data_IF_734194486691
#
_entry.id   IF_734194486691
#
_cell.length_a   1.000
_cell.length_b   1.000
_cell.length_c   1.000
_cell.angle_alpha   90.00
_cell.angle_beta   90.00
_cell.angle_gamma   90.00
#
_symmetry.space_group_name_H-M   'P 1'
#
loop_
_entity.id
_entity.type
_entity.pdbx_description
1 polymer ?
#
# COMPACT_ATOMS: atom_id res chain seq x y z
N UNK A 1 -11.57 8.51 -14.38
CA UNK A 1 -12.15 7.66 -13.86
C UNK A 1 -11.66 7.92 -12.10
N UNK A 2 -12.17 7.44 -10.93
CA UNK A 2 -11.76 7.50 -9.76
C UNK A 2 -10.06 7.44 -9.53
N UNK A 3 -9.35 8.28 -8.76
CA UNK A 3 -8.18 7.72 -8.14
C UNK A 3 -8.06 6.46 -7.09
N UNK A 4 -7.00 5.68 -7.30
CA UNK A 4 -6.89 4.70 -6.26
C UNK A 4 -5.54 4.18 -5.93
N UNK A 5 -5.31 3.36 -5.07
CA UNK A 5 -4.35 2.61 -4.89
C UNK A 5 -3.96 1.08 -5.31
N UNK A 6 -2.51 0.53 -5.48
CA UNK A 6 -2.46 -0.93 -5.71
C UNK A 6 -1.35 -1.21 -4.40
N UNK A 7 -1.71 -1.80 -3.52
CA UNK A 7 -1.81 -2.53 -2.10
C UNK A 7 -1.24 -3.66 -2.08
N UNK A 8 -0.01 -3.57 -1.64
CA UNK A 8 1.05 -5.03 -1.88
C UNK A 8 1.15 -4.98 -0.34
N UNK A 9 0.81 -6.31 0.67
CA UNK A 9 1.41 -6.83 1.47
C UNK A 9 2.25 -7.98 0.85
N UNK A 10 3.52 -8.10 1.58
CA UNK A 10 4.34 -9.20 1.11
C UNK A 10 4.94 -10.11 2.22
N UNK A 11 5.14 -11.31 2.10
CA UNK A 11 6.41 -11.88 3.34
C UNK A 11 6.77 -13.23 2.23
N UNK A 12 7.63 -13.44 2.83
CA UNK A 12 8.56 -14.30 2.41
C UNK A 12 8.34 -15.46 3.08
N UNK A 13 8.43 -16.81 2.06
CA UNK A 13 7.57 -18.15 2.44
C UNK A 13 8.70 -19.32 2.41
N UNK A 14 9.90 -19.05 2.25
CA UNK A 14 10.94 -20.09 2.06
C UNK A 14 12.45 -19.23 2.70
N UNK A 15 12.74 -20.19 4.20
CA UNK A 15 14.34 -19.56 4.09
C UNK A 15 15.58 -19.29 3.35
N UNK A 16 14.93 -20.18 2.09
CA UNK A 16 16.42 -20.06 1.42
C UNK A 16 16.43 -18.58 0.17
N UNK A 17 15.11 -17.65 0.16
CA UNK A 17 15.15 -16.21 -0.03
C UNK A 17 15.09 -15.65 1.77
N UNK A 18 16.17 -14.54 1.38
CA UNK A 18 17.17 -14.04 2.68
C UNK A 18 16.27 -12.06 2.25
N UNK A 19 15.50 -11.75 3.42
CA UNK A 19 14.62 -10.75 3.45
C UNK A 19 16.03 -9.75 3.08
N UNK A 20 17.19 -10.08 3.30
CA UNK A 20 17.84 -8.87 2.30
C UNK A 20 18.10 -9.24 0.87
N UNK A 21 17.95 -10.12 0.08
CA UNK A 21 17.65 -9.94 -1.08
C UNK A 21 16.59 -9.69 -1.69
N UNK A 22 15.74 -10.02 -0.82
CA UNK A 22 14.23 -9.73 -1.21
C UNK A 22 14.07 -8.62 -1.37
N UNK A 23 14.35 -7.67 -0.09
CA UNK A 23 14.20 -6.44 -0.24
C UNK A 23 15.20 -5.43 -1.54
N UNK A 24 16.30 -6.03 -1.68
CA UNK A 24 16.92 -5.53 -2.08
C UNK A 24 16.46 -5.34 -4.47
N UNK A 25 15.98 -6.81 -4.63
CA UNK A 25 15.30 -7.27 -5.31
C UNK A 25 14.40 -6.16 -5.40
N UNK A 26 13.12 -6.18 -5.13
CA UNK A 26 12.10 -5.14 -4.42
C UNK A 26 12.49 -3.74 -4.86
N UNK A 27 13.19 -3.27 -4.29
CA UNK A 27 13.54 -1.74 -4.07
C UNK A 27 14.17 -1.02 -5.14
N UNK A 28 15.34 -2.08 -5.61
CA UNK A 28 16.10 -1.35 -6.75
C UNK A 28 15.74 -1.56 -8.36
N UNK A 29 14.75 -2.86 -8.28
CA UNK A 29 14.46 -3.15 -9.67
C UNK A 29 13.13 -2.98 -9.64
N UNK A 30 12.05 -3.90 -9.21
CA UNK A 30 10.49 -3.87 -8.81
C UNK A 30 10.02 -2.68 -8.70
N UNK A 31 10.15 -2.04 -7.67
CA UNK A 31 9.36 -0.37 -7.82
C UNK A 31 10.31 0.36 -9.40
N UNK A 32 11.23 -0.03 -9.34
CA UNK A 32 11.38 0.93 -10.30
C UNK A 32 10.88 0.65 -11.76
N UNK A 33 10.64 -0.82 -11.94
CA UNK A 33 9.59 -1.21 -12.75
C UNK A 33 8.23 -0.69 -12.80
N UNK A 34 7.74 -0.71 -11.69
CA UNK A 34 6.59 -0.48 -11.40
C UNK A 34 6.37 1.38 -11.75
N UNK A 35 7.24 2.17 -11.40
CA UNK A 35 6.81 3.46 -11.38
C UNK A 35 7.43 4.31 -12.92
N UNK A 36 8.05 3.24 -13.24
CA UNK A 36 8.47 3.66 -14.89
C UNK A 36 6.82 3.69 -15.83
N UNK A 37 5.95 2.88 -15.56
CA UNK A 37 4.82 2.74 -15.86
C UNK A 37 3.86 4.22 -16.15
N UNK A 38 2.84 4.43 -17.11
CA UNK A 38 2.74 5.91 -17.27
C UNK A 38 1.36 6.05 -16.44
N UNK A 39 0.94 4.99 -15.91
CA UNK A 39 -0.11 5.35 -14.93
C UNK A 39 -0.14 4.98 -13.50
N UNK A 40 1.92 4.86 -13.05
CA UNK A 40 1.89 4.56 -11.72
C UNK A 40 3.39 5.94 -11.31
N UNK A 41 3.10 6.64 -11.10
CA UNK A 41 3.50 8.32 -11.32
C UNK A 41 4.86 7.79 -9.64
N UNK A 42 4.15 7.24 -8.39
CA UNK A 42 5.17 7.31 -7.65
C UNK A 42 4.21 5.84 -6.43
N UNK A 43 6.05 5.39 -5.46
CA UNK A 43 5.39 4.18 -4.53
C UNK A 43 5.71 4.54 -3.38
N UNK A 44 5.33 4.40 -2.42
CA UNK A 44 5.79 3.88 -0.63
C UNK A 44 6.10 2.85 -0.29
N UNK A 45 6.74 2.45 0.08
CA UNK A 45 7.33 1.42 0.95
C UNK A 45 7.27 1.24 2.17
N UNK A 46 6.57 0.51 3.26
CA UNK A 46 6.83 0.34 4.73
C UNK A 46 7.26 -0.90 5.06
N UNK A 47 8.38 -1.21 6.39
CA UNK A 47 8.41 -2.02 6.81
C UNK A 47 7.71 -1.88 8.42
N UNK A 48 7.37 -2.93 9.16
CA UNK A 48 6.66 -3.47 10.43
C UNK A 48 7.56 -2.96 11.21
N UNK A 49 6.72 -1.87 12.27
CA UNK A 49 7.67 -1.62 13.51
C UNK A 49 7.83 -2.34 14.70
N UNK A 50 9.12 -2.59 14.74
CA UNK A 50 9.49 -3.63 16.22
C UNK A 50 9.84 -2.99 17.70
N UNK A 51 8.96 -3.60 18.47
CA UNK A 51 8.00 -4.55 18.97
C UNK A 51 6.58 -4.15 17.97
N UNK A 52 5.99 -5.09 17.52
CA UNK A 52 4.54 -5.17 17.09
C UNK A 52 3.31 -4.02 17.86
N UNK A 53 2.88 -3.06 17.81
CA UNK A 53 2.40 -2.73 18.54
C UNK A 53 0.79 -3.13 18.98
N UNK A 54 0.42 -4.01 18.05
CA UNK A 54 -1.02 -4.77 18.38
C UNK A 54 -0.94 -6.33 17.74
N UNK A 55 -1.60 -7.40 18.45
CA UNK A 55 -1.18 -8.18 18.24
C UNK A 55 -2.10 -8.99 17.36
N UNK A 56 -2.04 -9.91 16.71
CA UNK A 56 -2.69 -10.45 15.86
C UNK A 56 -2.39 -9.18 14.37
N UNK A 57 -1.77 -8.30 14.22
CA UNK A 57 -1.38 -7.43 12.84
C UNK A 57 -0.96 -8.47 11.84
N UNK A 58 -1.88 -7.54 10.51
CA UNK A 58 -1.14 -8.38 9.51
C UNK A 58 0.21 -8.15 9.49
N UNK A 59 1.03 -6.97 9.61
CA UNK A 59 2.35 -6.81 9.69
C UNK A 59 3.41 -8.08 10.98
N UNK A 60 3.09 -8.46 11.31
CA UNK A 60 3.38 -9.62 12.00
C UNK A 60 3.60 -10.84 11.03
N UNK A 61 2.50 -11.20 10.19
CA UNK A 61 2.61 -12.26 9.31
C UNK A 61 3.52 -11.25 7.50
N UNK A 62 3.04 -10.29 7.36
CA UNK A 62 4.03 -9.39 5.91
C UNK A 62 4.00 -8.25 6.61
N UNK A 63 5.57 -8.63 6.81
CA UNK A 63 5.98 -7.58 7.53
C UNK A 63 6.80 -6.37 6.60
N UNK A 64 6.58 -6.46 5.29
CA UNK A 64 6.92 -5.66 4.12
C UNK A 64 5.44 -4.91 3.52
N UNK A 65 4.74 -3.80 3.11
CA UNK A 65 4.19 -3.01 2.80
C UNK A 65 4.63 -2.27 1.73
N UNK A 66 3.93 -2.16 0.25
CA UNK A 66 4.15 -1.36 -0.94
C UNK A 66 2.95 -0.80 -0.93
N UNK A 67 2.62 0.68 -1.57
CA UNK A 67 1.77 1.44 -1.95
C UNK A 67 2.10 1.97 -3.06
N UNK A 68 1.41 1.91 -4.28
CA UNK A 68 1.60 2.44 -5.71
C UNK A 68 0.39 3.26 -5.85
N UNK A 69 0.75 4.29 -5.86
CA UNK A 69 -0.49 5.35 -6.60
C UNK A 69 -1.25 5.35 -7.79
N UNK A 70 -2.04 5.08 -7.88
CA UNK A 70 -3.12 5.14 -9.65
C UNK A 70 -4.06 6.18 -9.38
N UNK A 71 -3.40 7.33 -10.90
CA UNK A 71 -4.38 8.41 -10.65
C UNK A 71 -5.42 7.66 -11.03
N UNK A 72 -5.65 7.13 -12.39
CA UNK A 72 -6.84 5.96 -12.37
C UNK A 72 -6.89 4.86 -12.26
N UNK A 73 -7.80 4.08 -11.32
CA UNK A 73 -7.52 2.64 -11.00
C UNK A 73 -7.74 2.12 -11.99
N UNK A 74 -8.52 2.07 -13.13
CA UNK A 74 -8.66 1.39 -14.01
C UNK A 74 -7.43 1.49 -14.80
N UNK A 75 -6.36 2.56 -15.12
CA UNK A 75 -4.96 1.67 -15.79
C UNK A 75 -4.52 -0.13 -15.70
N UNK A 76 -4.92 -0.54 -14.04
CA UNK A 76 -4.95 -1.96 -13.80
C UNK A 76 -4.86 -2.67 -15.19
N UNK A 77 -6.45 -2.05 -16.10
CA UNK A 77 -6.89 -2.96 -17.05
C UNK A 77 -6.41 -2.71 -18.20
N UNK A 78 -5.13 -1.94 -18.44
CA UNK A 78 -4.45 -1.61 -19.57
C UNK A 78 -3.62 -2.74 -20.27
N UNK A 79 -3.54 -2.89 -21.47
CA UNK A 79 -2.18 -3.83 -21.86
C UNK A 79 -0.54 -3.40 -21.17
N UNK A 80 -0.82 -2.38 -20.83
CA UNK A 80 0.73 -1.90 -20.26
C UNK A 80 0.96 -1.88 -18.49
N UNK A 81 -0.30 -1.97 -18.22
CA UNK A 81 0.13 -2.77 -16.71
C UNK A 81 -0.01 -4.12 -16.86
N UNK A 82 -0.85 -4.62 -17.86
CA UNK A 82 -0.88 -6.36 -17.51
C UNK A 82 0.48 -6.78 -17.87
N UNK A 83 1.43 -5.78 -19.00
CA UNK A 83 2.56 -6.68 -19.83
C UNK A 83 3.86 -6.69 -18.89
N UNK A 84 3.67 -6.19 -17.44
CA UNK A 84 4.61 -6.28 -16.69
C UNK A 84 4.95 -7.85 -15.81
N UNK A 85 6.06 -8.36 -15.48
CA UNK A 85 6.13 -9.37 -14.84
C UNK A 85 5.62 -9.59 -13.13
N UNK A 86 4.75 -10.83 -13.58
CA UNK A 86 4.22 -11.04 -12.15
C UNK A 86 2.29 -10.67 -12.19
N UNK A 87 1.82 -9.66 -13.80
CA UNK A 87 1.05 -10.13 -14.35
C UNK A 87 1.12 -10.81 -15.23
N UNK A 88 2.10 -10.89 -16.04
CA UNK A 88 1.95 -11.75 -17.35
C UNK A 88 3.35 -12.60 -16.74
N UNK A 89 3.50 -13.82 -17.26
CA UNK A 89 4.49 -15.26 -17.26
C UNK A 89 6.25 -14.28 -16.86
N UNK A 90 6.55 -14.52 -15.29
CA UNK A 90 7.79 -13.73 -15.07
C UNK A 90 8.59 -14.36 -15.98
N UNK A 91 9.91 -13.50 -16.53
CA UNK A 91 11.30 -14.29 -16.48
C UNK A 91 11.44 -15.55 -15.36
N UNK A 92 12.38 -16.74 -15.60
CA UNK A 92 12.25 -17.64 -14.96
C UNK A 92 13.23 -17.50 -13.84
N UNK A 93 14.27 -16.79 -13.96
CA UNK A 93 15.29 -16.52 -12.68
C UNK A 93 14.24 -15.72 -11.90
N UNK A 94 13.57 -14.72 -12.39
CA UNK A 94 12.49 -14.23 -11.34
C UNK A 94 11.59 -15.07 -10.65
N UNK A 95 10.78 -15.80 -11.47
CA UNK A 95 9.89 -16.73 -11.12
C UNK A 95 10.41 -17.64 -9.51
N UNK A 96 11.62 -18.19 -10.02
CA UNK A 96 11.99 -19.68 -9.24
C UNK A 96 13.04 -18.41 -8.04
N UNK A 97 13.22 -17.10 -7.94
CA UNK A 97 14.11 -16.49 -7.57
C UNK A 97 13.39 -15.91 -6.49
N UNK A 98 12.33 -15.63 -6.70
CA UNK A 98 11.52 -14.29 -5.84
C UNK A 98 9.99 -15.28 -5.69
N UNK A 99 9.41 -14.69 -6.97
CA UNK A 99 7.87 -15.21 -6.98
C UNK A 99 7.35 -16.90 -6.44
N UNK A 100 7.80 -17.66 -6.41
CA UNK A 100 7.82 -18.93 -6.00
C UNK A 100 8.05 -18.80 -4.23
N UNK A 101 8.99 -18.26 -4.10
CA UNK A 101 9.43 -18.68 -2.49
C UNK A 101 9.00 -17.36 -1.89
N UNK A 102 8.17 -16.07 -2.45
CA UNK A 102 7.95 -14.89 -1.67
C UNK A 102 6.05 -15.01 -1.69
N UNK A 103 5.45 -14.47 -1.04
CA UNK A 103 3.54 -14.43 -1.35
C UNK A 103 3.55 -12.70 -0.74
N UNK A 104 2.74 -12.58 -2.25
CA UNK A 104 1.76 -11.10 -2.20
C UNK A 104 0.25 -10.84 -2.06
N UNK A 105 0.10 -10.18 -1.65
CA UNK A 105 -1.07 -10.27 -0.81
C UNK A 105 -1.30 -8.43 -1.83
N UNK A 106 -1.79 -9.02 -2.75
CA UNK A 106 -2.13 -8.05 -3.82
C UNK A 106 -3.81 -7.77 -4.06
N UNK A 107 -4.00 -5.87 -3.26
CA UNK A 107 -5.17 -5.13 -3.59
C UNK A 107 -5.41 -3.73 -4.29
N UNK A 108 -6.34 -3.56 -4.75
CA UNK A 108 -6.74 -2.80 -5.80
C UNK A 108 -7.95 -1.82 -5.14
N UNK A 109 -7.49 -0.48 -4.21
CA UNK A 109 -8.89 0.17 -4.11
C UNK A 109 -9.51 1.50 -4.66
N UNK A 110 -10.70 1.88 -5.08
CA UNK A 110 -10.80 3.06 -5.12
C UNK A 110 -10.67 4.22 -4.22
N UNK A 111 -10.01 5.55 -4.17
CA UNK A 111 -10.18 5.98 -3.23
C UNK A 111 -11.76 6.70 -3.21
N UNK A 112 -12.51 6.52 -2.18
CA UNK A 112 -13.42 6.95 -2.42
C UNK A 112 -13.52 8.68 -1.43
N UNK A 113 -12.57 8.93 -0.79
CA UNK A 113 -12.50 9.76 0.08
C UNK A 113 -11.62 10.79 0.93
N UNK A 114 -11.51 11.53 0.76
CA UNK A 114 -9.68 12.05 1.61
C UNK A 114 -10.04 12.77 2.61
N UNK A 115 -9.98 12.55 3.69
CA UNK A 115 -9.82 13.27 5.04
C UNK A 115 -8.53 14.16 5.50
N UNK A 116 -8.41 15.53 5.54
CA UNK A 116 -7.58 15.64 5.94
C UNK A 116 -7.88 17.13 7.10
N UNK A 117 -6.77 17.66 8.04
CA UNK A 117 -7.33 18.84 8.89
C UNK A 117 -7.38 19.65 8.22
N UNK A 118 -8.03 20.59 8.81
CA UNK A 118 -7.98 22.10 8.04
C UNK A 118 -6.94 22.90 7.92
N UNK A 119 -6.71 22.97 7.46
CA UNK A 119 -4.89 23.89 6.81
C UNK A 119 -3.97 22.81 6.19
N UNK A 120 -4.46 21.62 5.69
CA UNK A 120 -3.68 20.76 5.76
C UNK A 120 -2.74 19.95 6.96
N UNK A 121 -1.65 18.86 6.35
CA UNK A 121 -0.58 18.42 7.29
C UNK A 121 0.27 19.73 7.18
N UNK A 122 0.85 20.20 8.36
CA UNK A 122 1.95 20.85 8.58
C UNK A 122 2.71 20.49 7.39
N UNK A 123 3.63 21.21 6.72
CA UNK A 123 4.55 20.94 5.97
C UNK A 123 5.84 20.59 6.93
N UNK A 124 6.26 19.22 6.58
CA UNK A 124 7.72 18.65 7.42
C UNK A 124 8.30 19.70 7.55
N UNK A 125 9.09 20.39 8.44
CA UNK A 125 10.11 21.63 8.59
C UNK A 125 11.21 21.61 7.53
N UNK A 126 11.54 20.45 6.78
CA UNK A 126 12.74 20.19 5.77
C UNK A 126 11.87 20.44 4.31
N UNK A 127 10.95 20.54 3.98
CA UNK A 127 10.17 20.72 2.64
C UNK A 127 10.30 19.41 2.07
N UNK A 128 10.19 18.06 2.53
CA UNK A 128 10.15 16.83 2.31
C UNK A 128 8.64 16.58 1.44
N UNK A 129 8.36 16.95 0.33
CA UNK A 129 6.84 16.40 -0.27
C UNK A 129 6.95 14.73 -0.73
N UNK A 130 7.26 13.75 0.62
CA UNK A 130 7.21 12.58 0.71
C UNK A 130 6.06 11.56 0.78
N UNK A 131 5.99 10.36 0.90
CA UNK A 131 4.95 9.79 1.90
C UNK A 131 4.94 10.08 3.26
N UNK A 132 3.79 9.75 4.26
CA UNK A 132 4.25 9.78 5.55
C UNK A 132 5.27 8.62 6.01
N UNK A 133 5.57 8.94 7.17
CA UNK A 133 6.47 8.27 7.33
C UNK A 133 6.34 6.73 8.10
N UNK A 134 5.22 7.38 8.99
CA UNK A 134 4.14 6.07 9.23
C UNK A 134 2.83 5.52 8.27
N UNK A 135 2.26 4.32 8.47
CA UNK A 135 1.13 4.02 8.00
C UNK A 135 0.30 3.02 8.64
N UNK A 136 -0.84 3.51 8.64
CA UNK A 136 -1.66 2.27 9.38
C UNK A 136 -2.56 2.22 8.26
N UNK A 137 -2.96 0.40 8.20
CA UNK A 137 -3.93 0.42 7.21
C UNK A 137 -4.61 -0.69 7.85
N UNK A 138 -5.50 -0.84 7.60
CA UNK A 138 -6.89 -1.12 7.94
C UNK A 138 -8.42 -1.41 6.88
N UNK A 139 -8.49 -2.47 7.00
CA UNK A 139 -10.23 -2.90 6.20
C UNK A 139 -11.03 -3.54 6.95
N UNK A 140 -12.38 -3.13 6.80
CA UNK A 140 -13.05 -3.12 7.44
C UNK A 140 -14.38 -3.87 6.86
N UNK A 141 -15.52 -4.50 6.98
CA UNK A 141 -16.52 -5.68 6.71
C UNK A 141 -17.52 -4.66 7.46
N UNK A 142 -18.65 -4.30 6.68
CA UNK A 142 -19.82 -3.47 7.68
C UNK A 142 -20.94 -4.67 7.84
N UNK A 143 -21.68 -5.14 8.67
CA UNK A 143 -22.75 -6.06 8.56
C UNK A 143 -23.77 -5.48 7.30
N UNK A 144 -24.10 -6.71 6.73
CA UNK A 144 -25.05 -6.75 5.53
C UNK A 144 -26.33 -5.84 6.01
N UNK A 145 -26.32 -4.58 5.01
CA UNK A 145 -27.47 -3.80 5.00
C UNK A 145 -27.10 -2.80 6.14
N UNK A 146 -25.52 -2.68 6.75
CA UNK A 146 -25.36 -1.36 7.45
C UNK A 146 -24.11 -0.58 6.85
N UNK A 147 -24.05 -0.72 5.63
CA UNK A 147 -23.35 0.06 4.77
C UNK A 147 -23.45 1.55 4.90
N UNK A 148 -24.44 2.29 4.69
CA UNK A 148 -24.54 3.55 4.81
C UNK A 148 -24.47 4.13 6.45
N UNK A 149 -24.94 3.11 7.69
CA UNK A 149 -24.65 3.39 8.92
C UNK A 149 -22.93 3.57 9.02
N UNK A 150 -22.00 2.50 8.88
CA UNK A 150 -20.69 2.50 8.58
C UNK A 150 -20.31 4.03 8.10
N UNK A 151 -20.75 4.30 6.80
CA UNK A 151 -19.87 4.90 5.67
C UNK A 151 -20.32 6.48 7.28
N UNK A 152 -21.94 6.45 7.35
CA UNK A 152 -21.65 7.68 7.90
C UNK A 152 -20.66 7.77 9.30
N UNK A 153 -21.00 7.02 10.39
CA UNK A 153 -19.96 6.71 11.64
C UNK A 153 -18.16 6.73 10.99
N UNK A 154 -18.23 6.14 9.88
CA UNK A 154 -16.50 6.48 9.32
C UNK A 154 -15.96 7.87 8.75
N UNK A 155 -17.09 8.86 8.85
CA UNK A 155 -17.27 10.17 8.19
C UNK A 155 -17.78 10.61 9.26
N UNK A 156 -17.89 11.04 10.04
CA UNK A 156 -18.64 11.72 11.06
C UNK A 156 -17.80 11.61 12.56
N UNK A 157 -17.58 10.75 12.47
CA UNK A 157 -16.95 9.80 14.17
C UNK A 157 -15.16 9.27 13.77
N UNK A 158 -15.20 8.66 13.10
CA UNK A 158 -14.41 7.74 13.19
C UNK A 158 -12.73 8.77 12.52
N UNK A 159 -12.99 9.14 11.28
CA UNK A 159 -12.03 10.00 10.44
C UNK A 159 -11.65 11.20 11.22
N UNK A 160 -12.14 11.82 12.29
CA UNK A 160 -12.23 12.96 12.86
C UNK A 160 -10.98 12.91 14.43
N UNK A 161 -11.81 11.57 14.81
CA UNK A 161 -11.06 11.18 16.07
C UNK A 161 -9.40 10.93 15.47
N UNK A 162 -9.47 9.88 14.62
CA UNK A 162 -8.11 9.87 13.98
C UNK A 162 -7.06 10.69 13.81
N UNK A 163 -7.99 11.83 13.09
CA UNK A 163 -7.55 12.91 12.85
C UNK A 163 -6.92 14.15 14.16
N UNK A 164 -7.16 13.58 15.30
CA UNK A 164 -6.70 14.15 16.53
C UNK A 164 -5.05 13.70 16.56
N UNK A 165 -4.96 12.51 15.70
CA UNK A 165 -3.55 11.79 16.96
C UNK A 165 -2.62 12.86 15.94
N UNK A 166 -1.33 12.71 17.06
CA UNK A 166 0.05 13.18 16.97
C UNK A 166 0.94 12.75 15.66
N UNK A 167 1.14 13.87 14.87
CA UNK A 167 1.74 13.26 13.13
C UNK A 167 0.99 12.39 12.51
N UNK A 168 -0.48 12.88 12.39
CA UNK A 168 -1.43 12.80 11.79
C UNK A 168 -1.27 14.19 10.13
N UNK A 169 -1.43 13.20 9.03
CA UNK A 169 -1.52 13.63 7.84
C UNK A 169 -2.49 13.94 7.12
N UNK A 170 -3.33 12.60 6.84
CA UNK A 170 -4.28 12.45 6.55
C UNK A 170 -4.63 10.65 6.32
N UNK A 171 -6.21 10.32 6.14
CA UNK A 171 -6.73 9.30 5.73
C UNK A 171 -7.33 9.10 4.12
N UNK A 172 -7.25 8.04 3.58
CA UNK A 172 -7.56 8.10 2.16
C UNK A 172 -8.23 6.43 1.91
#
# INVERSE_FOLDING_TARGET
>A
MPPGILWVASRIKTPTLTPETFCAWYENVHIHEMTALSGVPRAARYEAIQPEPYPNALSSDAPWLTVYEMPDIDFRTTKEFRGLDGQSEPAAELLEGVFKKARFDTRFYECVQVHEKEGGAKKVADGCVGPASLIISAALTPAPGKEDDFDAWYRQEHLPLIGEGAGYRRSR
#
